data_IF_092463391739
#
_entry.id   IF_092463391739
#
_cell.length_a   1.000
_cell.length_b   1.000
_cell.length_c   1.000
_cell.angle_alpha   90.00
_cell.angle_beta   90.00
_cell.angle_gamma   90.00
#
_symmetry.space_group_name_H-M   'P 1'
#
loop_
_entity.id
_entity.type
_entity.pdbx_description
1 polymer ?
#
# COMPACT_ATOMS: atom_id res chain seq x y z
N UNK A 1 -24.95 -32.80 -2.80
CA UNK A 1 -24.00 -32.07 -3.03
C UNK A 1 -23.77 -30.93 -3.74
N UNK A 2 -23.68 -31.31 -5.57
CA UNK A 2 -23.46 -30.29 -6.13
C UNK A 2 -24.21 -29.18 -6.69
N UNK A 3 -25.40 -29.19 -6.39
CA UNK A 3 -26.79 -28.08 -6.51
C UNK A 3 -26.60 -27.08 -5.59
N UNK A 4 -26.28 -27.31 -4.11
CA UNK A 4 -26.48 -25.96 -3.18
C UNK A 4 -24.80 -25.12 -3.27
N UNK A 5 -23.56 -25.73 -3.76
CA UNK A 5 -22.79 -25.16 -3.66
C UNK A 5 -22.85 -24.09 -5.17
N UNK A 6 -23.73 -24.83 -6.77
CA UNK A 6 -23.87 -23.88 -7.75
C UNK A 6 -24.62 -22.57 -7.56
N UNK A 7 -25.41 -22.79 -6.40
CA UNK A 7 -26.58 -21.63 -6.28
C UNK A 7 -25.91 -20.67 -5.26
N UNK A 8 -25.16 -20.97 -4.17
CA UNK A 8 -24.30 -20.40 -3.90
C UNK A 8 -23.20 -19.66 -4.46
N UNK A 9 -22.51 -19.92 -5.87
CA UNK A 9 -21.98 -19.25 -6.40
C UNK A 9 -22.70 -18.52 -7.50
N UNK A 10 -23.61 -18.56 -7.95
CA UNK A 10 -24.45 -17.67 -8.77
C UNK A 10 -25.09 -16.63 -7.86
N UNK A 11 -25.42 -16.80 -6.80
CA UNK A 11 -25.76 -15.66 -5.73
C UNK A 11 -24.39 -14.92 -5.62
N UNK A 12 -23.54 -15.15 -5.47
CA UNK A 12 -21.99 -14.55 -5.24
C UNK A 12 -21.86 -13.39 -6.52
N UNK A 13 -22.05 -13.87 -7.57
CA UNK A 13 -21.69 -13.61 -9.06
C UNK A 13 -22.74 -12.24 -8.92
N UNK A 14 -23.92 -12.67 -8.69
CA UNK A 14 -25.18 -11.62 -8.79
C UNK A 14 -24.85 -10.60 -7.86
N UNK A 15 -24.32 -10.73 -6.83
CA UNK A 15 -24.00 -9.69 -5.56
C UNK A 15 -22.69 -9.14 -6.01
N UNK A 16 -21.75 -9.61 -6.44
CA UNK A 16 -20.68 -8.74 -6.89
C UNK A 16 -21.11 -7.92 -8.30
N UNK A 17 -22.02 -8.31 -9.33
CA UNK A 17 -23.00 -7.37 -10.20
C UNK A 17 -23.46 -6.01 -9.39
N UNK A 18 -23.91 -5.98 -8.55
CA UNK A 18 -24.94 -5.21 -7.72
C UNK A 18 -24.01 -4.19 -7.14
N UNK A 19 -22.80 -5.02 -6.41
CA UNK A 19 -21.63 -4.20 -6.17
C UNK A 19 -20.89 -3.03 -6.77
N UNK A 20 -20.42 -3.74 -8.13
CA UNK A 20 -20.03 -3.21 -9.00
C UNK A 20 -20.86 -2.19 -9.62
N UNK A 21 -22.15 -2.15 -9.81
CA UNK A 21 -23.19 -1.05 -9.80
C UNK A 21 -23.40 -0.40 -9.32
N UNK A 22 -23.24 -0.19 -8.23
CA UNK A 22 -23.47 0.44 -6.91
C UNK A 22 -24.86 0.34 -5.99
N UNK A 23 -25.08 -0.37 -6.60
CA UNK A 23 -27.12 -0.83 -5.72
C UNK A 23 -26.69 -1.40 -5.13
N UNK A 24 -25.23 -2.06 -4.03
CA UNK A 24 -25.40 -2.68 -3.34
C UNK A 24 -24.05 -2.60 -2.53
N UNK A 25 -24.39 -2.22 -1.17
CA UNK A 25 -23.01 -2.09 -0.67
C UNK A 25 -21.93 -3.68 -0.55
N UNK A 26 -20.48 -3.06 -0.26
CA UNK A 26 -20.04 -4.84 -0.14
C UNK A 26 -20.00 -5.17 1.19
N UNK A 27 -19.98 -6.93 1.81
CA UNK A 27 -20.36 -7.31 2.78
C UNK A 27 -19.08 -6.72 3.96
N UNK A 28 -17.65 -6.62 3.12
CA UNK A 28 -16.85 -6.19 3.95
C UNK A 28 -15.74 -5.41 2.52
N UNK A 29 -15.62 -3.93 3.11
CA UNK A 29 -14.49 -3.37 2.50
C UNK A 29 -13.33 -2.97 3.09
N UNK A 30 -11.97 -3.74 2.59
CA UNK A 30 -10.83 -3.46 2.92
C UNK A 30 -10.17 -2.24 2.50
N UNK A 31 -10.66 -0.73 3.53
CA UNK A 31 -10.78 0.34 2.90
C UNK A 31 -8.87 0.53 3.39
N UNK A 32 -8.39 1.16 2.66
CA UNK A 32 -6.93 1.13 3.14
C UNK A 32 -6.94 2.49 3.59
N UNK A 33 -6.91 3.30 5.14
CA UNK A 33 -6.30 4.61 5.27
C UNK A 33 -5.57 5.25 4.60
N UNK A 34 -5.81 6.72 4.20
CA UNK A 34 -3.90 7.30 3.31
C UNK A 34 -3.05 7.11 4.90
N UNK A 35 -2.15 6.16 4.41
CA UNK A 35 -1.06 6.32 5.61
C UNK A 35 -0.57 7.63 5.42
N UNK A 36 -0.60 8.51 6.03
CA UNK A 36 0.40 10.02 6.57
C UNK A 36 1.33 9.89 5.75
N UNK A 37 2.48 9.36 4.88
CA UNK A 37 3.55 9.03 3.93
C UNK A 37 4.33 10.12 4.71
N UNK A 38 4.41 11.21 4.41
CA UNK A 38 5.34 12.09 5.29
C UNK A 38 5.04 12.10 6.79
N UNK A 39 4.65 11.64 8.00
CA UNK A 39 4.19 11.06 8.74
C UNK A 39 5.52 9.97 9.23
N UNK A 40 5.28 8.80 7.89
CA UNK A 40 6.21 7.92 7.79
C UNK A 40 7.17 8.35 7.98
N UNK A 41 7.82 8.76 6.90
CA UNK A 41 9.23 9.78 6.39
C UNK A 41 9.69 10.43 7.51
N UNK A 42 8.80 11.26 8.10
CA UNK A 42 9.50 12.21 9.39
C UNK A 42 10.28 10.81 10.41
N UNK A 43 9.15 10.36 11.01
CA UNK A 43 8.94 9.14 11.89
C UNK A 43 10.53 8.84 11.76
N UNK A 44 11.15 8.20 10.24
CA UNK A 44 12.19 7.41 9.94
C UNK A 44 13.63 8.71 9.86
N UNK A 45 12.86 9.62 10.14
CA UNK A 45 14.32 10.74 10.17
C UNK A 45 14.85 11.10 8.24
N UNK A 46 14.18 10.92 7.81
CA UNK A 46 14.46 10.93 6.66
C UNK A 46 14.14 11.44 5.07
N UNK A 47 14.73 12.59 4.44
CA UNK A 47 14.78 13.01 3.56
C UNK A 47 13.70 12.69 2.38
N UNK A 48 13.45 13.45 1.68
CA UNK A 48 12.23 12.70 0.21
C UNK A 48 13.15 12.04 -0.77
N UNK A 49 14.21 12.32 -1.31
CA UNK A 49 15.05 11.34 -1.56
C UNK A 49 15.50 9.82 -0.64
N UNK A 50 16.04 10.44 0.04
CA UNK A 50 16.48 9.16 0.68
C UNK A 50 14.80 7.72 1.25
N UNK A 51 14.37 8.66 1.07
CA UNK A 51 12.79 7.93 1.38
C UNK A 51 12.41 7.04 0.39
N UNK A 52 12.40 7.70 -0.67
CA UNK A 52 12.07 7.32 -2.08
C UNK A 52 12.91 6.19 -2.85
N UNK A 53 14.22 6.22 -2.52
CA UNK A 53 15.39 5.03 -2.52
C UNK A 53 14.96 4.33 -2.09
N UNK A 54 15.08 3.85 -0.09
CA UNK A 54 14.59 3.34 0.53
C UNK A 54 13.24 2.15 0.19
N UNK A 55 12.44 2.52 -0.23
CA UNK A 55 10.84 1.96 -0.65
C UNK A 55 10.82 1.67 -1.96
N UNK A 56 12.15 1.88 -3.15
CA UNK A 56 11.83 1.90 -4.45
C UNK A 56 11.05 2.62 -5.28
N UNK A 57 10.87 3.70 -5.18
CA UNK A 57 10.42 4.49 -6.05
C UNK A 57 10.76 6.28 -6.34
N UNK A 58 10.20 6.77 -7.18
CA UNK A 58 10.54 8.17 -7.30
C UNK A 58 10.43 9.00 -6.40
N UNK A 59 10.99 10.32 -6.57
CA UNK A 59 10.49 11.26 -5.80
C UNK A 59 9.52 11.35 -6.39
N UNK A 60 9.31 12.07 -7.35
CA UNK A 60 7.87 12.27 -7.90
C UNK A 60 6.57 11.63 -7.55
N UNK A 61 6.95 10.07 -7.68
CA UNK A 61 5.75 9.40 -6.94
C UNK A 61 5.99 9.76 -5.08
N UNK A 62 6.70 9.73 -4.64
CA UNK A 62 6.76 10.08 -3.02
C UNK A 62 5.88 11.58 -2.88
N UNK A 63 6.28 12.90 -3.94
CA UNK A 63 5.63 13.75 -3.56
C UNK A 63 4.29 14.06 -3.80
N UNK A 64 3.67 12.95 -5.12
CA UNK A 64 1.96 12.77 -5.29
C UNK A 64 1.36 12.06 -4.18
N UNK A 65 1.98 11.26 -3.45
CA UNK A 65 1.56 10.46 -2.03
C UNK A 65 1.22 11.40 -0.91
N UNK A 66 3.07 12.13 -0.53
CA UNK A 66 2.92 13.40 0.42
C UNK A 66 1.96 14.24 0.28
N UNK A 67 1.27 14.49 -1.17
CA UNK A 67 0.45 16.00 -1.32
C UNK A 67 -1.08 15.36 -1.82
N UNK A 68 -1.11 13.81 -1.63
CA UNK A 68 -2.82 12.81 -1.58
C UNK A 68 -3.01 13.21 -2.97
N UNK A 69 -2.38 13.79 -4.34
CA UNK A 69 -2.58 13.86 -5.54
C UNK A 69 -2.75 12.32 -6.22
N UNK A 70 -2.11 11.14 -5.16
CA UNK A 70 -2.31 9.65 -5.92
C UNK A 70 -2.22 9.07 -3.90
N UNK A 71 -3.09 8.37 -4.12
CA UNK A 71 -2.66 7.16 -2.45
C UNK A 71 -1.80 6.16 -3.26
N UNK A 72 -1.04 5.32 -2.43
CA UNK A 72 -0.10 4.42 -2.37
C UNK A 72 -0.68 3.11 -2.14
N UNK A 73 -0.70 2.29 -3.59
CA UNK A 73 -1.33 0.93 -3.17
C UNK A 73 -0.70 -0.13 -3.00
N UNK A 74 -1.43 -1.46 -2.95
CA UNK A 74 -0.69 -2.82 -3.31
C UNK A 74 0.87 -2.84 -2.58
N UNK A 75 1.89 -3.44 -2.93
CA UNK A 75 2.91 -3.72 -2.40
C UNK A 75 3.81 -2.32 -1.28
N UNK A 76 4.05 -1.14 -1.73
CA UNK A 76 3.86 -0.02 -1.51
C UNK A 76 2.82 0.24 -0.15
N UNK A 77 1.71 -0.18 -0.09
CA UNK A 77 1.03 0.30 1.17
C UNK A 77 1.22 -0.47 2.19
N UNK A 78 1.63 -1.94 1.50
CA UNK A 78 2.27 -3.06 2.73
C UNK A 78 3.23 -2.77 3.34
N UNK A 79 4.19 -1.49 3.02
CA UNK A 79 5.80 -1.47 3.06
C UNK A 79 5.70 0.09 3.97
N UNK A 80 4.61 0.66 3.90
CA UNK A 80 4.20 2.04 4.39
C UNK A 80 3.77 1.54 5.30
N UNK A 81 2.85 0.57 5.62
CA UNK A 81 2.42 -0.23 7.24
C UNK A 81 3.16 -0.40 8.28
N UNK A 82 4.34 -1.42 7.78
CA UNK A 82 5.60 -2.11 8.10
C UNK A 82 6.88 -0.55 8.69
N UNK A 83 6.86 0.11 8.22
CA UNK A 83 7.40 1.26 8.67
C UNK A 83 7.09 2.08 9.44
N UNK A 84 5.58 2.29 9.46
CA UNK A 84 4.41 3.05 10.38
C UNK A 84 4.63 2.18 11.89
N UNK A 85 4.83 1.29 11.45
CA UNK A 85 4.92 0.11 12.79
C UNK A 85 6.23 -0.13 13.50
N UNK A 86 7.10 -0.31 13.18
CA UNK A 86 8.58 -0.67 13.48
C UNK A 86 9.39 0.07 12.30
N UNK A 87 9.97 1.41 12.26
CA UNK A 87 10.49 2.11 11.62
C UNK A 87 12.03 1.33 11.64
N UNK A 88 12.52 1.05 12.58
CA UNK A 88 14.01 0.53 13.31
C UNK A 88 14.29 -0.71 12.03
N UNK A 89 13.44 -1.55 12.20
CA UNK A 89 13.30 -2.69 11.27
C UNK A 89 13.49 -2.02 9.34
N UNK A 90 12.86 -1.48 9.48
CA UNK A 90 12.90 -0.51 7.63
C UNK A 90 14.20 0.02 7.28
N UNK A 91 14.33 0.71 8.40
CA UNK A 91 15.67 1.31 8.58
C UNK A 91 16.87 0.58 8.44
N UNK A 92 17.05 -0.86 9.36
CA UNK A 92 18.01 -1.58 8.99
C UNK A 92 18.15 -2.60 7.64
N UNK A 93 16.64 -2.93 7.28
CA UNK A 93 16.47 -3.65 6.50
C UNK A 93 16.76 -3.13 4.71
N UNK A 94 16.44 -1.81 4.94
CA UNK A 94 16.41 -1.03 3.70
C UNK A 94 17.90 -0.30 3.41
N UNK A 95 18.25 0.32 4.66
CA UNK A 95 20.03 0.52 4.46
C UNK A 95 20.58 -0.13 3.77
N UNK A 96 20.92 0.38 2.33
CA UNK A 96 21.61 0.15 1.49
C UNK A 96 23.38 0.34 1.82
N UNK A 97 23.92 -0.78 1.98
CA UNK A 97 25.41 -0.18 2.08
C UNK A 97 26.21 0.45 0.84
N UNK A 98 27.01 1.14 0.75
CA UNK A 98 27.13 2.13 0.18
C UNK A 98 27.47 1.28 -0.95
N UNK A 99 27.53 1.72 -2.60
CA UNK A 99 28.09 0.60 -3.72
C UNK A 99 29.51 0.70 -3.17
N UNK A 100 29.81 -0.31 -3.11
CA UNK A 100 31.29 -0.40 -3.17
C UNK A 100 31.51 -1.09 -4.52
N UNK A 101 32.31 -0.03 -5.39
CA UNK A 101 32.57 -0.22 -6.58
C UNK A 101 32.37 0.89 -7.94
N UNK A 102 32.86 1.85 -7.99
CA UNK A 102 33.38 2.18 -9.02
C UNK A 102 34.60 2.71 -8.91
N UNK A 103 35.64 2.04 -9.54
CA UNK A 103 36.81 2.15 -9.55
C UNK A 103 36.93 2.43 -10.94
#
# INVERSE_FOLDING_TARGET
MKGAAFQDLLTSVRQAGQIRRGTRRPSRTTTFRPTDVQAVRKKLGASQPEFALMIGVSVATLRNWEQGRRTPDGPALALLRVAARNPKAVIQALHTEPKRGAA
#
